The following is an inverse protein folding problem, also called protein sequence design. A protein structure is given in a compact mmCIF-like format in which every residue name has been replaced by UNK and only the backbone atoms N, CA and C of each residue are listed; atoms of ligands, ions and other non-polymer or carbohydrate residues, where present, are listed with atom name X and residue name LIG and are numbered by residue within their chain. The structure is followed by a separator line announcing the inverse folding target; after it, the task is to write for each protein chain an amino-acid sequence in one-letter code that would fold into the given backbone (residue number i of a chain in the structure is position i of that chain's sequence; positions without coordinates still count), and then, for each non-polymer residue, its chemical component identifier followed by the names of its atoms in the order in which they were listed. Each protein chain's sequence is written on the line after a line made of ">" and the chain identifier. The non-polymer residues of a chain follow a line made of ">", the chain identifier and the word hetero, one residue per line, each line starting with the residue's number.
data_IF_119258407491
#
_entry.id   IF_119258407491
#
_cell.length_a   1.000
_cell.length_b   1.000
_cell.length_c   1.000
_cell.angle_alpha   90.00
_cell.angle_beta   90.00
_cell.angle_gamma   90.00
#
_symmetry.space_group_name_H-M   'P 1'
#
loop_
_entity.id
_entity.type
_entity.pdbx_description
1 polymer ?
#
# COMPACT_ATOMS: atom_id res chain seq x y z
N UNK A 1 25.87 -11.52 7.14
CA UNK A 1 25.27 -10.50 8.06
C UNK A 1 24.14 -11.46 8.92
N UNK A 2 23.53 -10.71 9.69
CA UNK A 2 22.64 -11.60 10.66
C UNK A 2 21.42 -10.67 10.68
N UNK A 3 20.10 -11.16 10.85
CA UNK A 3 18.93 -10.58 10.54
C UNK A 3 18.74 -10.08 12.31
N UNK A 4 17.98 -8.93 12.61
CA UNK A 4 17.16 -8.83 13.82
C UNK A 4 15.99 -10.40 13.86
N UNK A 5 16.25 -10.33 15.57
CA UNK A 5 15.43 -11.54 15.83
C UNK A 5 14.07 -10.96 16.22
N UNK A 6 13.42 -12.00 16.05
CA UNK A 6 11.73 -12.00 16.45
C UNK A 6 11.40 -11.09 18.09
N UNK A 7 12.25 -11.14 18.91
CA UNK A 7 11.80 -10.58 19.99
C UNK A 7 12.64 -9.28 20.21
N UNK A 8 13.61 -9.06 19.97
CA UNK A 8 14.01 -7.67 19.26
C UNK A 8 12.75 -6.54 18.81
N UNK A 9 12.56 -7.51 17.25
CA UNK A 9 11.43 -6.41 16.46
C UNK A 9 10.52 -6.32 17.48
N UNK A 10 9.64 -7.03 18.19
CA UNK A 10 8.57 -6.76 19.50
C UNK A 10 8.87 -5.75 20.10
N UNK A 11 9.97 -6.03 20.94
CA UNK A 11 10.29 -5.03 21.75
C UNK A 11 10.06 -3.72 21.40
N UNK A 12 11.15 -3.55 20.52
CA UNK A 12 10.71 -2.38 19.24
C UNK A 12 9.59 -1.33 19.49
N UNK A 13 9.16 -2.16 18.39
CA UNK A 13 7.49 -1.86 18.84
C UNK A 13 6.24 -1.27 19.68
N UNK A 14 6.58 -2.60 20.65
CA UNK A 14 6.21 -2.41 22.14
C UNK A 14 6.35 -0.83 22.55
N UNK A 15 7.92 -0.69 22.65
CA UNK A 15 8.46 0.18 23.03
C UNK A 15 7.61 1.72 22.86
N UNK A 16 7.19 1.30 21.21
CA UNK A 16 6.54 2.97 20.23
C UNK A 16 5.65 2.83 20.25
N UNK A 17 4.40 2.24 21.43
CA UNK A 17 3.09 1.80 21.63
C UNK A 17 2.32 0.79 20.46
N UNK A 18 3.05 0.09 19.57
CA UNK A 18 2.84 -0.79 18.64
C UNK A 18 2.40 -0.19 17.44
N UNK A 19 2.58 1.05 17.06
CA UNK A 19 2.00 2.00 16.24
C UNK A 19 2.79 3.32 16.17
N UNK A 20 3.77 3.67 15.45
CA UNK A 20 4.10 4.58 15.31
C UNK A 20 5.14 5.02 13.73
N UNK A 21 5.08 6.35 13.43
CA UNK A 21 6.02 6.82 12.65
C UNK A 21 7.44 6.93 12.62
N UNK A 22 8.08 6.47 11.72
CA UNK A 22 9.43 6.30 11.75
C UNK A 22 10.23 7.86 10.88
N UNK A 23 11.50 7.75 10.99
CA UNK A 23 12.35 9.16 10.78
C UNK A 23 12.07 9.37 9.30
N UNK A 24 11.54 8.70 8.66
CA UNK A 24 10.95 9.08 6.92
C UNK A 24 9.91 9.45 6.72
N UNK A 25 8.91 9.18 7.78
CA UNK A 25 7.58 9.31 7.38
C UNK A 25 6.75 7.77 7.40
N UNK A 26 7.26 6.73 7.15
CA UNK A 26 6.20 5.67 7.10
C UNK A 26 6.28 5.11 8.41
N UNK A 27 4.59 5.09 8.21
CA UNK A 27 3.91 4.51 9.28
C UNK A 27 4.04 3.34 9.64
N UNK A 28 3.94 2.27 10.49
CA UNK A 28 4.31 1.38 10.85
C UNK A 28 3.63 0.54 11.71
N UNK A 29 2.90 -0.46 12.31
CA UNK A 29 2.77 -1.36 13.33
C UNK A 29 2.54 -2.77 13.72
N UNK A 30 1.73 -2.98 15.11
CA UNK A 30 1.47 -4.52 15.20
C UNK A 30 -0.32 -4.58 14.86
N UNK A 31 -0.96 -5.11 14.40
CA UNK A 31 -2.07 -5.26 13.86
C UNK A 31 -2.76 -6.65 15.24
N UNK A 32 -3.58 -6.97 15.78
CA UNK A 32 -4.23 -8.11 16.03
C UNK A 32 -3.54 -9.70 15.49
N UNK A 33 -3.00 -10.43 16.22
CA UNK A 33 -2.55 -11.82 16.13
C UNK A 33 -0.69 -11.56 15.81
N UNK A 34 -0.67 -10.22 15.93
CA UNK A 34 1.12 -9.75 16.26
C UNK A 34 1.50 -9.69 14.82
N UNK A 35 0.88 -9.21 13.60
CA UNK A 35 1.18 -8.78 12.07
C UNK A 35 1.52 -8.02 11.99
N UNK A 36 2.68 -7.38 11.49
CA UNK A 36 2.92 -5.93 11.50
C UNK A 36 2.53 -5.49 9.77
N UNK A 37 2.53 -4.21 9.91
CA UNK A 37 1.64 -3.97 8.47
C UNK A 37 2.62 -2.55 8.54
N UNK A 38 2.84 -1.96 7.48
CA UNK A 38 3.45 -0.43 6.71
C UNK A 38 2.38 0.13 5.99
N UNK A 39 2.50 1.55 6.30
CA UNK A 39 1.61 2.24 5.29
C UNK A 39 2.29 3.57 5.15
N UNK A 40 3.04 4.05 3.70
CA UNK A 40 3.41 5.12 3.30
C UNK A 40 2.61 6.07 2.49
N UNK A 41 2.62 7.64 2.41
CA UNK A 41 1.28 7.94 2.16
C UNK A 41 2.82 8.94 1.27
N UNK A 42 2.48 9.26 -0.20
CA UNK A 42 3.15 10.30 -0.69
C UNK A 42 2.05 11.29 -1.49
N UNK A 43 1.56 12.16 -0.96
CA UNK A 43 0.88 13.44 -1.59
C UNK A 43 1.84 14.24 -2.35
N UNK A 44 1.92 13.95 -3.82
CA UNK A 44 2.75 15.29 -4.69
C UNK A 44 1.96 15.70 -5.69
N UNK A 45 0.65 16.68 -4.94
CA UNK A 45 0.13 17.69 -5.87
C UNK A 45 0.92 18.46 -6.70
N UNK A 46 2.09 18.81 -6.22
CA UNK A 46 3.64 19.48 -7.21
C UNK A 46 3.80 18.91 -8.53
N UNK A 47 3.93 17.51 -8.50
CA UNK A 47 4.42 16.85 -9.55
C UNK A 47 3.25 15.98 -10.41
N UNK A 48 1.71 15.47 -9.93
CA UNK A 48 1.08 14.94 -10.66
C UNK A 48 -0.12 15.50 -9.91
N UNK A 49 -1.26 14.92 -10.56
CA UNK A 49 -2.80 15.01 -9.63
C UNK A 49 -2.69 13.65 -8.35
N UNK A 50 -2.12 12.77 -8.93
CA UNK A 50 -1.98 11.41 -8.28
C UNK A 50 -1.54 11.91 -6.63
N UNK A 51 -2.21 11.04 -5.42
CA UNK A 51 -1.90 10.55 -4.31
C UNK A 51 -1.41 9.25 -4.11
N UNK A 52 -0.51 8.88 -4.04
CA UNK A 52 -0.05 7.89 -4.03
C UNK A 52 0.26 7.34 -2.45
N UNK A 53 -0.26 6.22 -2.33
CA UNK A 53 -0.04 5.53 -0.74
C UNK A 53 -0.01 3.67 -0.90
N UNK A 54 1.42 3.36 -0.11
CA UNK A 54 1.47 1.65 -0.77
C UNK A 54 1.34 1.25 0.89
N UNK A 55 0.95 0.32 1.05
CA UNK A 55 0.24 -0.86 2.52
C UNK A 55 0.65 -1.79 1.91
N UNK A 56 1.05 -2.71 3.66
CA UNK A 56 0.93 -3.92 3.36
C UNK A 56 -0.11 -4.65 4.46
N UNK A 57 -0.47 -6.07 3.82
CA UNK A 57 -1.34 -6.43 4.25
C UNK A 57 -0.91 -7.51 5.83
N UNK A 58 -0.66 -7.69 7.02
CA UNK A 58 -0.25 -8.07 8.11
C UNK A 58 1.04 -9.27 8.27
N UNK A 59 1.95 -8.82 7.85
CA UNK A 59 3.15 -9.27 7.95
C UNK A 59 3.41 -10.86 9.15
N UNK A 60 3.47 -11.59 9.15
CA UNK A 60 4.10 -12.36 9.98
C UNK A 60 5.79 -11.95 10.50
N UNK A 61 6.04 -12.16 11.97
CA UNK A 61 7.25 -11.26 12.39
C UNK A 61 8.75 -11.29 11.33
N UNK A 62 8.71 -13.03 10.90
CA UNK A 62 9.29 -13.20 10.05
C UNK A 62 9.49 -13.03 8.57
N UNK A 63 8.13 -12.90 8.40
CA UNK A 63 8.16 -12.15 7.06
C UNK A 63 8.83 -10.72 7.01
N UNK A 64 8.01 -10.16 7.61
CA UNK A 64 8.42 -8.94 7.71
C UNK A 64 9.84 -8.48 7.87
N UNK A 65 10.61 -9.26 8.62
CA UNK A 65 12.56 -9.02 8.88
C UNK A 65 13.01 -9.57 7.08
N UNK A 66 12.68 -10.51 6.77
CA UNK A 66 12.91 -11.38 5.24
C UNK A 66 12.90 -10.10 4.08
N UNK A 67 11.64 -9.61 4.05
CA UNK A 67 11.22 -8.72 2.62
C UNK A 67 12.00 -7.26 2.87
N UNK A 68 11.72 -6.78 4.18
CA UNK A 68 13.06 -5.53 4.58
C UNK A 68 14.45 -5.44 4.87
N UNK A 69 14.82 -6.93 5.01
CA UNK A 69 16.37 -7.02 5.16
C UNK A 69 16.28 -6.08 6.33
N UNK A 70 15.82 -6.53 7.44
CA UNK A 70 16.05 -6.14 8.65
C UNK A 70 17.34 -6.66 9.39
N UNK A 71 18.38 -6.17 9.94
CA UNK A 71 19.46 -6.28 10.54
C UNK A 71 19.30 -6.15 11.89
N UNK A 72 18.80 -4.46 11.83
CA UNK A 72 18.94 -3.83 13.23
C UNK A 72 17.92 -2.51 13.29
N UNK A 73 16.92 -2.76 14.86
CA UNK A 73 16.23 -1.51 14.73
C UNK A 73 16.20 -0.04 13.83
N UNK A 74 17.56 0.35 13.60
CA UNK A 74 17.59 1.41 12.78
C UNK A 74 17.44 1.32 11.36
N UNK A 75 17.39 0.02 10.80
CA UNK A 75 17.12 -0.47 9.60
C UNK A 75 15.26 0.46 9.16
N UNK A 76 14.50 -0.06 10.52
CA UNK A 76 13.05 -0.02 10.18
C UNK A 76 13.00 1.68 10.72
N UNK A 77 13.88 2.50 11.29
CA UNK A 77 13.84 3.68 11.40
C UNK A 77 14.07 4.72 9.99
N UNK A 78 14.80 3.53 9.21
CA UNK A 78 15.10 4.18 7.75
C UNK A 78 14.16 3.44 6.62
N UNK A 79 13.49 2.79 6.77
CA UNK A 79 12.24 2.24 5.97
C UNK A 79 11.53 3.61 5.15
N UNK A 80 11.81 3.60 3.74
CA UNK A 80 11.15 5.13 3.10
C UNK A 80 10.37 4.10 1.72
N UNK A 81 9.91 5.00 1.08
CA UNK A 81 9.09 5.15 -0.15
C UNK A 81 9.40 3.60 -1.36
N UNK A 82 11.01 3.82 -0.95
CA UNK A 82 11.74 2.84 -1.77
C UNK A 82 11.85 1.72 -1.61
N UNK A 83 11.30 1.18 -0.39
CA UNK A 83 10.97 0.29 0.72
C UNK A 83 9.92 -0.29 0.40
N UNK A 84 9.02 0.64 0.35
CA UNK A 84 7.27 0.04 0.21
C UNK A 84 7.34 -0.03 -1.21
N UNK A 85 7.88 0.41 -2.02
CA UNK A 85 7.68 0.35 -3.74
C UNK A 85 8.35 -1.08 -4.14
N UNK A 86 9.49 -1.28 -3.73
CA UNK A 86 9.96 -2.86 -3.66
C UNK A 86 9.12 -4.01 -3.34
N UNK A 87 8.51 -3.67 -2.09
CA UNK A 87 7.05 -4.55 -1.62
C UNK A 87 5.72 -4.53 -3.14
N UNK A 88 5.36 -3.55 -3.28
CA UNK A 88 4.21 -3.66 -4.00
C UNK A 88 4.89 -4.46 -5.72
N UNK A 89 6.11 -4.02 -6.10
CA UNK A 89 6.65 -4.80 -7.02
C UNK A 89 6.77 -6.51 -6.54
N UNK A 90 7.16 -6.88 -5.32
CA UNK A 90 6.49 -8.36 -5.42
C UNK A 90 5.89 -8.78 -5.37
N UNK A 91 5.03 -8.26 -5.48
CA UNK A 91 3.48 -8.74 -5.23
C UNK A 91 2.61 -8.85 -3.70
N UNK A 92 3.72 -7.89 -2.59
CA UNK A 92 3.37 -7.91 -1.18
C UNK A 92 3.18 -6.72 -0.29
N UNK A 93 2.58 -6.24 -1.41
CA UNK A 93 2.12 -5.05 -1.09
C UNK A 93 0.67 -4.47 -2.31
N UNK A 94 -0.24 -3.19 -1.56
CA UNK A 94 -1.14 -2.62 -2.31
C UNK A 94 -0.58 -1.57 -2.71
N UNK A 95 -0.79 -0.46 -3.79
CA UNK A 95 -1.15 0.72 -4.14
C UNK A 95 -2.14 1.28 -4.48
N UNK A 96 -2.02 2.39 -3.05
CA UNK A 96 -3.85 2.78 -3.20
C UNK A 96 -3.20 4.70 -3.64
N UNK A 97 -3.93 4.78 -5.11
CA UNK A 97 -4.12 5.68 -5.89
C UNK A 97 -5.70 6.68 -5.85
N UNK A 98 -5.66 7.96 -5.47
CA UNK A 98 -6.58 8.73 -5.23
C UNK A 98 -6.90 9.68 -6.57
N UNK A 99 -6.77 9.50 -7.53
CA UNK A 99 -7.30 10.67 -8.54
C UNK A 99 -7.95 11.66 -8.14
N UNK A 100 -7.53 12.76 -8.76
CA UNK A 100 -8.81 14.35 -8.46
C UNK A 100 -10.14 13.85 -9.00
N UNK A 101 -10.25 13.84 -9.88
CA UNK A 101 -11.85 13.24 -10.91
C UNK A 101 -12.54 12.39 -9.91
N UNK A 102 -12.06 11.40 -9.81
CA UNK A 102 -12.57 10.32 -8.79
C UNK A 102 -12.57 10.46 -7.24
N UNK A 103 -13.59 10.98 -6.04
CA UNK A 103 -13.46 10.98 -5.16
C UNK A 103 -13.70 9.78 -4.20
N UNK A 104 -12.73 8.75 -4.70
CA UNK A 104 -12.26 7.38 -3.97
C UNK A 104 -10.77 6.98 -4.49
N UNK A 105 -10.72 6.47 -3.45
CA UNK A 105 -9.45 5.38 -3.75
C UNK A 105 -9.27 3.98 -4.35
N UNK A 106 -8.63 4.02 -5.67
CA UNK A 106 -8.22 2.98 -6.25
C UNK A 106 -7.35 2.21 -5.81
N UNK A 107 -6.97 0.63 -5.73
CA UNK A 107 -5.85 -0.03 -4.64
C UNK A 107 -5.48 -1.50 -6.07
N UNK A 108 -4.43 -1.03 -6.18
CA UNK A 108 -3.50 -2.01 -7.01
C UNK A 108 -3.02 -2.56 -6.17
N UNK A 109 -2.94 -4.19 -6.75
CA UNK A 109 -2.33 -4.89 -5.98
C UNK A 109 -1.68 -6.18 -7.02
N UNK A 110 -0.31 -6.10 -7.51
CA UNK A 110 0.34 -7.72 -8.44
C UNK A 110 -0.33 -9.32 -7.64
N UNK A 111 -0.47 -9.65 -8.39
CA UNK A 111 -0.97 -11.15 -8.18
C UNK A 111 -0.40 -12.20 -9.16
N UNK A 112 0.69 -12.51 -9.67
CA UNK A 112 1.04 -13.54 -10.10
C UNK A 112 1.34 -12.80 -11.45
N UNK A 113 0.74 -12.64 -12.73
CA UNK A 113 0.60 -12.05 -13.77
C UNK A 113 -0.32 -11.24 -13.89
N UNK A 114 -0.71 -10.85 -13.24
CA UNK A 114 -1.88 -9.95 -13.05
C UNK A 114 -1.85 -9.04 -11.83
N UNK A 115 -2.48 -7.70 -12.74
CA UNK A 115 -3.02 -6.78 -11.89
C UNK A 115 -4.48 -6.82 -11.31
N UNK A 116 -4.22 -6.90 -10.29
CA UNK A 116 -5.93 -6.68 -9.50
C UNK A 116 -6.26 -5.13 -9.07
N UNK A 117 -7.36 -4.32 -9.50
CA UNK A 117 -7.75 -3.28 -8.84
C UNK A 117 -9.09 -2.75 -8.50
N UNK A 118 -9.10 -2.54 -7.35
CA UNK A 118 -10.63 -2.54 -6.70
C UNK A 118 -10.52 -1.32 -6.03
N UNK A 119 -12.04 -0.98 -5.63
CA UNK A 119 -12.37 0.41 -4.61
C UNK A 119 -13.27 0.30 -3.77
N UNK A 120 -13.23 -0.31 -2.64
CA UNK A 120 -14.15 -0.43 -1.70
C UNK A 120 -15.24 0.44 -1.74
N UNK A 121 -14.94 2.15 -1.67
CA UNK A 121 -15.99 2.95 -1.98
C UNK A 121 -16.68 2.75 -3.37
N UNK A 122 -15.96 2.71 -4.07
CA UNK A 122 -17.13 2.89 -5.62
C UNK A 122 -18.06 1.38 -5.70
N UNK A 123 -17.62 -0.16 -5.09
CA UNK A 123 -18.21 -1.38 -5.35
C UNK A 123 -17.41 -1.69 -6.08
N UNK A 124 -15.87 -1.39 -6.93
CA UNK A 124 -15.63 -1.75 -8.07
C UNK A 124 -13.62 -2.69 -7.87
N UNK A 125 -14.31 -3.43 -9.26
CA UNK A 125 -13.46 -4.45 -9.02
C UNK A 125 -13.01 -4.96 -10.61
N UNK A 126 -11.43 -5.43 -10.63
CA UNK A 126 -11.18 -5.66 -12.15
C UNK A 126 -10.08 -6.00 -11.92
N UNK A 127 -9.66 -6.88 -13.27
CA UNK A 127 -7.97 -7.18 -13.63
C UNK A 127 -8.35 -7.46 -14.80
N UNK A 128 -6.43 -6.96 -14.75
CA UNK A 128 -5.67 -6.99 -15.91
C UNK A 128 -4.71 -7.45 -15.96
N UNK A 129 -4.76 -8.63 -16.97
CA UNK A 129 -3.53 -9.42 -17.56
C UNK A 129 -1.96 -8.55 -17.38
N UNK A 130 -1.69 -7.88 -16.81
CA UNK A 130 -0.16 -6.92 -16.99
C UNK A 130 -0.03 -6.63 -15.23
N UNK A 131 1.58 -6.55 -15.08
CA UNK A 131 1.86 -6.08 -14.07
C UNK A 131 1.99 -4.60 -14.02
N UNK A 132 0.73 -3.52 -13.35
CA UNK A 132 0.72 -2.17 -13.57
C UNK A 132 2.13 -1.98 -12.72
N UNK A 133 3.41 -1.49 -13.11
CA UNK A 133 4.61 -1.32 -12.08
C UNK A 133 4.87 0.32 -12.24
N UNK A 134 4.70 1.06 -12.83
CA UNK A 134 5.00 2.23 -12.65
C UNK A 134 3.73 3.10 -12.18
N UNK A 135 4.31 4.61 -11.99
CA UNK A 135 2.84 5.54 -11.75
C UNK A 135 2.01 5.91 -13.15
N UNK A 136 2.70 5.91 -14.09
CA UNK A 136 2.47 6.00 -15.38
C UNK A 136 1.67 4.87 -16.15
N UNK A 137 1.68 3.98 -15.16
CA UNK A 137 0.66 2.85 -15.86
C UNK A 137 -0.83 2.99 -14.92
N UNK A 138 -0.46 3.29 -14.09
CA UNK A 138 -1.84 3.77 -12.91
C UNK A 138 -2.95 4.83 -13.71
N UNK A 139 -2.07 5.97 -14.06
CA UNK A 139 -2.41 7.13 -14.90
C UNK A 139 -3.38 6.76 -15.93
N UNK A 140 -2.35 5.34 -17.11
CA UNK A 140 -3.16 4.83 -18.32
C UNK A 140 -4.27 4.07 -18.00
N UNK A 141 -3.62 3.13 -16.75
CA UNK A 141 -5.28 2.08 -16.31
C UNK A 141 -6.53 3.38 -16.08
N UNK A 142 -6.53 4.46 -15.68
CA UNK A 142 -7.01 5.56 -15.12
C UNK A 142 -8.52 6.02 -16.18
N UNK A 143 -7.41 6.86 -17.20
CA UNK A 143 -7.53 7.19 -18.35
C UNK A 143 -8.48 6.18 -19.30
N UNK A 144 -7.81 4.81 -19.65
CA UNK A 144 -8.50 3.98 -20.37
C UNK A 144 -9.96 3.34 -19.95
N UNK A 145 -9.88 3.09 -18.49
CA UNK A 145 -11.15 2.75 -17.81
C UNK A 145 -12.14 3.71 -17.38
N UNK A 146 -11.74 5.33 -17.33
CA UNK A 146 -12.49 6.64 -17.13
C UNK A 146 -13.97 6.32 -17.24
N UNK A 147 -14.86 5.70 -18.62
CA UNK A 147 -15.86 5.66 -18.35
C UNK A 147 -16.73 4.43 -17.40
N UNK A 148 -15.57 3.06 -17.04
CA UNK A 148 -16.41 2.14 -16.13
C UNK A 148 -16.48 2.89 -14.79
N UNK A 149 -15.25 3.82 -14.23
CA UNK A 149 -15.15 4.52 -13.07
C UNK A 149 -16.17 5.23 -12.74
N UNK A 150 -16.52 5.91 -13.88
CA UNK A 150 -17.27 7.05 -13.67
C UNK A 150 -18.85 6.64 -14.14
N UNK A 151 -19.31 5.28 -14.39
CA UNK A 151 -20.40 4.38 -13.85
C UNK A 151 -20.23 3.64 -12.56
N UNK A 152 -19.61 3.38 -12.25
CA UNK A 152 -19.27 2.76 -10.28
C UNK A 152 -19.33 3.99 -9.74
N UNK A 153 -18.32 5.04 -9.84
CA UNK A 153 -19.04 6.28 -8.94
C UNK A 153 -20.44 6.48 -8.63
N UNK A 154 -21.22 7.05 -9.82
CA UNK A 154 -22.53 7.18 -10.09
C UNK A 154 -23.28 6.48 -9.12
N UNK A 155 -22.90 4.91 -9.12
CA UNK A 155 -23.79 3.98 -8.66
C UNK A 155 -23.70 3.68 -7.09
N UNK A 156 -22.33 4.57 -6.15
CA UNK A 156 -22.42 4.33 -5.03
C UNK A 156 -23.28 5.38 -4.53
N UNK A 157 -23.55 6.42 -4.88
CA UNK A 157 -25.04 7.25 -4.14
C UNK A 157 -26.28 6.22 -4.34
N UNK A 158 -26.57 5.58 -5.22
CA UNK A 158 -27.46 4.51 -5.45
C UNK A 158 -27.93 2.98 -4.36
N UNK A 159 -26.39 2.67 -3.83
CA UNK A 159 -26.14 1.55 -3.25
C UNK A 159 -26.39 2.05 -1.50
N UNK A 160 -26.18 3.79 -1.04
CA UNK A 160 -26.07 4.18 -0.01
C UNK A 160 -27.44 4.72 0.82
N UNK A 161 -28.49 4.57 -0.10
CA UNK A 161 -29.87 4.29 -0.16
C UNK A 161 -30.80 3.30 1.00
N UNK A 162 -30.38 2.94 1.45
CA UNK A 162 -31.04 2.08 2.16
C UNK A 162 -30.55 1.90 3.52
#
# INVERSE_FOLDING_TARGET
>A
MKLISQEELFEYFKSRNNRFKNLKGMELGIADGNEFWTYFSLCNHSKGPLAINISTEGDCPNHFIEQFKIMATDDIDALDYNNSWMRYLNGEAETGIAPYEIEAELRFKIIHRKTIIFSLELHFYDEVYEQLTMPADFERYIAEHENRLNVAEQNRYKISRK
#
